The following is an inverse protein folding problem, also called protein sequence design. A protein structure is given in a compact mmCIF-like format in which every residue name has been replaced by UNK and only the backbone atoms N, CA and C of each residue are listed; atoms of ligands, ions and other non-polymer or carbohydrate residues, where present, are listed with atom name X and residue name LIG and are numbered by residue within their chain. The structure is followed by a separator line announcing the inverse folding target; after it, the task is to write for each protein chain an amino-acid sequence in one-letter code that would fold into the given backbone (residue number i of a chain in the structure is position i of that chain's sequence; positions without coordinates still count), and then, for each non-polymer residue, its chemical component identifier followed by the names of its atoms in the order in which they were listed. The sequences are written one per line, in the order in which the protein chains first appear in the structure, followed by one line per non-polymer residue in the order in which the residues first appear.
data_IF_477639108700
#
_entry.id   IF_477639108700
#
_cell.length_a   1.000
_cell.length_b   1.000
_cell.length_c   1.000
_cell.angle_alpha   90.00
_cell.angle_beta   90.00
_cell.angle_gamma   90.00
#
_symmetry.space_group_name_H-M   'P 1'
#
loop_
_entity.id
_entity.type
_entity.pdbx_description
1 polymer ?
#
# COMPACT_ATOMS: atom_id res chain seq x y z
N UNK A 1 -25.78 -2.28 -37.34
CA UNK A 1 -25.40 -0.64 -36.63
C UNK A 1 -24.24 -0.63 -36.56
N UNK A 2 -23.35 0.11 -36.97
CA UNK A 2 -21.92 -0.22 -35.68
C UNK A 2 -21.11 1.06 -35.83
N UNK A 3 -21.77 2.06 -36.49
CA UNK A 3 -20.99 3.63 -36.39
C UNK A 3 -21.99 4.51 -35.53
N UNK A 4 -21.03 5.28 -34.52
CA UNK A 4 -21.34 5.95 -33.41
C UNK A 4 -22.30 7.20 -33.88
N UNK A 5 -23.37 7.02 -33.60
CA UNK A 5 -23.92 9.28 -33.63
C UNK A 5 -23.10 10.03 -33.69
N UNK A 6 -23.36 11.07 -34.48
CA UNK A 6 -22.62 12.45 -34.53
C UNK A 6 -22.16 12.97 -32.87
N UNK A 7 -22.85 12.55 -32.20
CA UNK A 7 -23.49 13.03 -30.25
C UNK A 7 -22.51 12.33 -29.61
N UNK A 8 -21.68 11.02 -30.19
CA UNK A 8 -21.38 9.94 -29.42
C UNK A 8 -20.13 10.77 -28.86
N UNK A 9 -19.93 10.24 -27.29
CA UNK A 9 -18.58 10.84 -26.83
C UNK A 9 -17.58 10.05 -27.96
N UNK A 10 -16.11 11.09 -28.14
CA UNK A 10 -15.02 10.43 -28.28
C UNK A 10 -14.31 9.27 -27.42
N UNK A 11 -14.59 9.28 -26.07
CA UNK A 11 -13.89 8.58 -24.95
C UNK A 11 -15.31 8.27 -23.72
N UNK A 12 -15.23 7.15 -23.43
CA UNK A 12 -15.95 6.70 -21.75
C UNK A 12 -15.20 6.64 -20.75
N UNK A 13 -15.21 7.30 -19.57
CA UNK A 13 -14.54 6.94 -18.14
C UNK A 13 -14.95 5.89 -17.57
N UNK A 14 -14.09 4.97 -17.37
CA UNK A 14 -14.53 3.82 -16.74
C UNK A 14 -13.47 3.85 -15.85
N UNK A 15 -14.12 4.42 -14.10
CA UNK A 15 -13.80 3.54 -12.80
C UNK A 15 -14.79 3.07 -12.06
N UNK A 16 -14.17 2.32 -11.09
CA UNK A 16 -14.28 1.16 -10.23
C UNK A 16 -16.04 2.10 -9.92
N UNK A 17 -17.42 1.05 -9.68
CA UNK A 17 -18.41 1.71 -8.91
C UNK A 17 -18.40 1.15 -7.47
N UNK A 18 -18.29 1.64 -7.05
CA UNK A 18 -18.38 2.21 -5.44
C UNK A 18 -17.77 3.67 -4.71
N UNK A 19 -18.62 3.38 -3.77
CA UNK A 19 -18.68 4.59 -2.94
C UNK A 19 -17.09 4.41 -2.62
N UNK A 20 -16.45 6.19 -2.16
CA UNK A 20 -15.15 6.44 -1.99
C UNK A 20 -14.45 5.35 -1.14
N UNK A 21 -13.15 5.12 -1.11
CA UNK A 21 -12.57 3.81 -0.11
C UNK A 21 -13.06 2.07 -0.01
N UNK A 22 -14.35 2.11 -0.70
CA UNK A 22 -14.81 1.40 -0.97
C UNK A 22 -14.16 0.25 -2.07
N UNK A 23 -14.92 -1.20 -1.72
CA UNK A 23 -14.08 -2.35 -2.90
C UNK A 23 -14.99 -1.99 -3.94
N UNK A 24 -14.40 -2.27 -5.03
CA UNK A 24 -15.84 -2.16 -6.46
C UNK A 24 -16.79 -3.31 -6.24
N UNK A 25 -18.09 -2.98 -6.79
CA UNK A 25 -19.37 -3.62 -6.19
C UNK A 25 -19.45 -4.66 -7.48
N UNK A 26 -19.99 -6.03 -7.09
CA UNK A 26 -20.03 -7.09 -7.98
C UNK A 26 -21.57 -7.52 -8.35
N UNK A 27 -22.17 -7.48 -7.28
CA UNK A 27 -23.67 -7.54 -7.09
C UNK A 27 -24.58 -6.66 -7.86
N UNK A 28 -25.43 -7.09 -8.74
CA UNK A 28 -26.39 -6.14 -9.42
C UNK A 28 -27.49 -5.77 -8.57
N UNK A 29 -27.77 -6.03 -7.63
CA UNK A 29 -28.74 -5.67 -6.45
C UNK A 29 -28.09 -4.47 -5.79
N UNK A 30 -26.80 -5.16 -5.08
CA UNK A 30 -25.88 -3.83 -4.18
C UNK A 30 -25.57 -2.47 -5.09
N UNK A 31 -25.15 -2.70 -6.28
CA UNK A 31 -24.89 -1.34 -7.15
C UNK A 31 -26.22 -0.90 -7.05
N UNK A 32 -27.77 -1.20 -7.42
CA UNK A 32 -28.44 -0.33 -7.56
C UNK A 32 -28.89 0.80 -6.04
N UNK A 33 -28.73 -0.11 -5.18
CA UNK A 33 -28.56 0.25 -3.99
C UNK A 33 -27.89 1.34 -3.54
N UNK A 34 -26.60 0.83 -3.31
CA UNK A 34 -25.39 2.00 -3.10
C UNK A 34 -25.26 2.75 -4.24
N UNK A 35 -25.27 2.91 -5.69
CA UNK A 35 -24.77 3.91 -6.80
C UNK A 35 -25.85 4.71 -6.98
N UNK A 36 -27.70 4.47 -6.59
CA UNK A 36 -28.56 4.99 -7.32
C UNK A 36 -28.26 7.05 -7.25
N UNK A 37 -27.88 7.16 -6.00
CA UNK A 37 -27.67 8.88 -6.44
C UNK A 37 -26.34 9.51 -6.91
N UNK A 38 -25.67 8.46 -7.61
CA UNK A 38 -24.29 8.28 -8.51
C UNK A 38 -25.02 8.22 -9.86
N UNK A 39 -25.03 7.58 -9.98
CA UNK A 39 -25.97 6.80 -11.68
C UNK A 39 -27.09 6.78 -12.27
N UNK A 40 -26.97 7.96 -13.25
CA UNK A 40 -28.30 7.99 -13.91
C UNK A 40 -29.22 6.42 -14.67
N UNK A 41 -28.27 5.49 -14.98
CA UNK A 41 -28.39 4.48 -15.27
C UNK A 41 -27.78 3.11 -15.09
N UNK A 42 -28.36 1.67 -15.36
CA UNK A 42 -27.59 0.60 -14.64
C UNK A 42 -27.65 -0.16 -15.93
N UNK A 43 -26.40 -0.45 -16.56
CA UNK A 43 -26.14 -1.74 -17.52
C UNK A 43 -25.64 -3.16 -17.05
N UNK A 44 -26.22 -3.99 -16.75
CA UNK A 44 -26.43 -5.15 -15.66
C UNK A 44 -26.44 -6.47 -16.68
N UNK A 45 -25.86 -7.73 -16.61
CA UNK A 45 -26.24 -8.59 -16.97
C UNK A 45 -26.35 -9.45 -15.84
N UNK A 46 -26.94 -10.98 -16.23
CA UNK A 46 -27.45 -12.62 -15.50
C UNK A 46 -26.43 -13.40 -14.68
N UNK A 47 -25.06 -12.95 -15.76
CA UNK A 47 -23.86 -13.74 -15.01
C UNK A 47 -23.04 -13.56 -14.08
N UNK A 48 -23.16 -14.29 -13.17
CA UNK A 48 -22.62 -13.60 -12.05
C UNK A 48 -20.98 -13.38 -11.49
N UNK A 49 -20.37 -12.48 -11.31
CA UNK A 49 -19.52 -12.39 -10.63
C UNK A 49 -19.01 -12.77 -9.23
N UNK A 50 -18.21 -13.62 -9.51
CA UNK A 50 -17.78 -14.74 -8.56
C UNK A 50 -16.46 -13.64 -7.56
N UNK A 51 -15.65 -13.53 -8.29
CA UNK A 51 -14.86 -12.64 -7.65
C UNK A 51 -14.23 -10.91 -7.96
N UNK A 52 -14.39 -9.86 -7.58
CA UNK A 52 -13.97 -9.10 -7.30
C UNK A 52 -12.42 -8.74 -8.10
N UNK A 53 -12.20 -7.88 -9.15
CA UNK A 53 -10.93 -7.53 -9.48
C UNK A 53 -11.28 -6.29 -10.41
N UNK A 54 -10.01 -5.58 -9.57
CA UNK A 54 -10.24 -4.21 -10.18
C UNK A 54 -9.02 -4.18 -11.57
N UNK A 55 -9.55 -3.05 -12.56
CA UNK A 55 -8.33 -3.37 -13.38
C UNK A 55 -7.06 -2.65 -13.47
N UNK A 56 -6.24 -3.31 -14.04
CA UNK A 56 -4.91 -3.19 -13.75
C UNK A 56 -4.33 -1.94 -14.61
N UNK A 57 -3.51 -1.82 -13.73
CA UNK A 57 -3.08 -0.09 -14.37
C UNK A 57 -1.47 -0.03 -14.50
N UNK A 58 -0.91 0.45 -15.07
CA UNK A 58 0.33 0.24 -15.71
C UNK A 58 0.55 1.73 -16.62
N UNK A 59 1.70 2.32 -16.32
CA UNK A 59 2.43 3.54 -16.89
C UNK A 59 3.52 2.82 -18.02
N UNK A 60 4.31 3.96 -18.41
CA UNK A 60 5.64 3.48 -19.35
C UNK A 60 6.29 4.33 -18.68
N UNK A 61 7.87 3.41 -18.44
CA UNK A 61 9.24 4.15 -17.95
C UNK A 61 10.23 3.71 -18.79
N UNK A 62 10.69 4.12 -19.04
CA UNK A 62 12.26 3.85 -20.40
C UNK A 62 11.66 2.61 -20.98
N UNK A 63 10.25 3.26 -22.10
CA UNK A 63 9.79 2.62 -22.83
C UNK A 63 9.54 1.44 -22.50
N UNK A 64 9.15 0.61 -21.14
CA UNK A 64 8.75 -0.58 -20.68
C UNK A 64 7.75 -0.17 -19.84
N UNK A 65 6.76 -1.23 -19.76
CA UNK A 65 5.36 -1.67 -19.20
C UNK A 65 5.99 -1.60 -17.79
N UNK A 66 5.58 -0.60 -16.44
CA UNK A 66 5.56 -0.50 -14.99
C UNK A 66 4.28 -0.79 -14.30
N UNK A 67 4.30 -1.38 -13.75
CA UNK A 67 2.76 -1.73 -12.99
C UNK A 67 2.67 -1.22 -11.67
N UNK A 68 1.18 -0.24 -12.14
CA UNK A 68 0.90 0.48 -10.78
C UNK A 68 0.17 -0.10 -10.05
N UNK A 69 -0.64 -0.97 -10.61
CA UNK A 69 -2.14 -1.73 -10.10
C UNK A 69 -1.71 -3.42 -10.65
N UNK A 70 -1.36 -4.11 -9.85
CA UNK A 70 -1.61 -5.51 -10.76
C UNK A 70 -2.84 -6.09 -10.18
N UNK A 71 -3.88 -6.53 -11.66
CA UNK A 71 -4.95 -7.70 -11.42
C UNK A 71 -5.67 -7.78 -12.24
N UNK A 72 -6.43 -7.57 -12.54
CA UNK A 72 -7.28 -8.03 -13.96
C UNK A 72 -5.99 -7.96 -15.18
N UNK A 73 -6.10 -9.67 -15.90
CA UNK A 73 -5.15 -9.72 -17.06
C UNK A 73 -4.10 -10.03 -16.22
N UNK A 74 -4.15 -9.72 -15.44
CA UNK A 74 -2.09 -10.60 -14.37
C UNK A 74 -2.60 -11.54 -13.88
N UNK A 75 -3.18 -11.41 -12.75
CA UNK A 75 -4.01 -12.67 -11.15
C UNK A 75 -5.10 -13.10 -11.92
N UNK A 76 -4.44 -14.82 -11.65
CA UNK A 76 -3.46 -14.97 -10.65
C UNK A 76 -2.32 -16.05 -11.11
N UNK A 77 -2.03 -15.55 -12.53
CA UNK A 77 -0.14 -15.68 -12.75
C UNK A 77 0.39 -15.54 -12.14
N UNK A 78 1.28 -16.42 -11.41
CA UNK A 78 2.03 -16.54 -10.20
C UNK A 78 3.71 -15.70 -10.86
N UNK A 79 4.10 -15.22 -10.00
CA UNK A 79 5.81 -15.30 -9.94
C UNK A 79 6.66 -16.13 -10.11
N UNK A 80 7.43 -16.34 -11.13
CA UNK A 80 8.02 -17.59 -11.18
C UNK A 80 9.78 -17.53 -10.27
N UNK A 81 10.22 -17.91 -9.09
CA UNK A 81 11.11 -17.54 -8.83
C UNK A 81 12.08 -18.78 -8.92
N UNK A 82 13.84 -18.37 -8.88
CA UNK A 82 14.76 -19.08 -9.28
C UNK A 82 14.91 -20.77 -8.12
N UNK A 83 14.60 -20.89 -7.07
CA UNK A 83 14.47 -21.36 -5.86
C UNK A 83 13.25 -22.20 -5.75
N UNK A 84 13.14 -23.29 -4.85
CA UNK A 84 12.05 -23.98 -4.07
C UNK A 84 11.44 -23.22 -2.84
N UNK A 85 10.67 -22.86 -3.01
CA UNK A 85 9.97 -22.20 -1.79
C UNK A 85 9.19 -23.19 -0.86
N UNK A 86 9.13 -22.95 0.07
CA UNK A 86 7.89 -23.80 1.18
C UNK A 86 6.70 -23.08 0.78
N UNK A 87 5.36 -23.55 1.43
CA UNK A 87 4.57 -23.07 1.04
C UNK A 87 4.06 -21.77 2.50
N UNK A 88 4.28 -20.73 2.14
CA UNK A 88 4.11 -19.59 2.55
C UNK A 88 2.75 -18.48 2.37
N UNK A 89 2.15 -17.92 3.58
CA UNK A 89 1.39 -16.81 3.61
C UNK A 89 1.97 -15.83 3.99
N UNK A 90 2.21 -14.63 3.08
CA UNK A 90 2.85 -13.81 2.94
C UNK A 90 1.36 -12.60 2.73
N UNK A 91 0.72 -11.96 4.07
CA UNK A 91 -0.16 -10.84 4.26
C UNK A 91 -0.21 -9.47 3.41
N UNK A 92 1.01 -8.60 3.28
CA UNK A 92 1.68 -7.86 2.47
C UNK A 92 1.05 -6.68 3.74
N UNK A 93 1.04 -5.60 3.23
CA UNK A 93 1.07 -4.18 4.19
C UNK A 93 -0.73 -3.78 4.02
N UNK A 94 -0.97 -2.85 4.66
CA UNK A 94 -2.24 -2.21 5.22
C UNK A 94 -3.12 -1.86 4.01
N UNK A 95 -2.09 -0.67 2.81
CA UNK A 95 -2.41 0.01 1.72
C UNK A 95 -1.94 -0.27 0.24
N UNK A 96 -3.16 -0.50 -0.78
CA UNK A 96 -2.76 -1.10 -1.46
C UNK A 96 -2.64 -2.65 -1.30
N UNK A 97 -2.95 -3.44 -0.52
CA UNK A 97 -2.75 -4.73 -0.30
C UNK A 97 -3.15 -5.53 -1.57
N UNK A 98 -1.81 -6.37 -1.70
CA UNK A 98 -2.05 -7.99 -2.01
C UNK A 98 -1.06 -8.99 -1.15
N UNK A 99 -1.88 -9.94 -1.10
CA UNK A 99 -1.07 -11.06 -0.43
C UNK A 99 -0.17 -11.97 -1.31
N UNK A 100 0.59 -12.94 -0.84
CA UNK A 100 1.02 -13.78 -1.63
C UNK A 100 1.11 -15.31 -1.03
N UNK A 101 0.80 -16.24 -1.85
CA UNK A 101 0.86 -17.94 -1.44
C UNK A 101 2.96 -18.29 -1.97
N UNK A 102 3.51 -18.97 -1.21
CA UNK A 102 4.42 -19.45 -2.14
C UNK A 102 4.30 -21.10 -2.30
N UNK A 103 4.77 -21.78 -3.81
CA UNK A 103 5.13 -23.12 -3.66
C UNK A 103 5.70 -23.54 -4.80
N UNK A 104 7.17 -24.57 -4.01
CA UNK A 104 7.47 -24.83 -5.02
C UNK A 104 8.60 -23.45 -6.25
N UNK A 105 8.54 -23.17 -7.31
CA UNK A 105 9.10 -22.24 -7.68
C UNK A 105 8.36 -21.11 -8.12
N UNK A 106 7.15 -21.35 -7.51
CA UNK A 106 5.60 -20.11 -7.76
C UNK A 106 5.26 -19.25 -6.76
N UNK A 107 5.63 -18.05 -6.79
CA UNK A 107 5.17 -16.95 -5.79
C UNK A 107 3.94 -16.32 -6.45
N UNK A 108 2.43 -17.25 -5.96
CA UNK A 108 0.78 -16.34 -6.33
C UNK A 108 0.77 -15.05 -5.73
N UNK A 109 0.96 -14.43 -6.07
CA UNK A 109 0.59 -12.64 -6.06
C UNK A 109 -1.10 -12.94 -6.05
N UNK A 110 -2.22 -12.41 -5.39
CA UNK A 110 -3.17 -11.55 -4.85
C UNK A 110 -3.30 -10.92 -6.09
N UNK A 111 -5.04 -10.69 -6.69
CA UNK A 111 -5.18 -9.38 -7.26
C UNK A 111 -5.26 -8.40 -6.24
N UNK A 112 -5.06 -6.93 -7.15
CA UNK A 112 -5.14 -6.09 -5.98
C UNK A 112 -6.69 -5.95 -5.11
N UNK A 113 -6.16 -6.02 -3.47
CA UNK A 113 -7.23 -5.91 -2.80
C UNK A 113 -7.89 -4.46 -2.65
N UNK A 114 -6.88 -3.79 -2.22
CA UNK A 114 -7.20 -2.70 -1.94
C UNK A 114 -6.58 -2.15 -0.41
N UNK A 115 -7.63 -0.74 -0.07
CA UNK A 115 -7.25 -0.44 1.92
C UNK A 115 -7.80 -1.11 2.80
N UNK A 116 -7.01 -1.75 3.71
CA UNK A 116 -7.64 -2.93 4.30
C UNK A 116 -8.40 -2.16 5.45
N UNK A 117 -8.33 -1.08 5.73
CA UNK A 117 -9.26 -0.28 7.01
C UNK A 117 -10.98 -0.35 6.65
N UNK A 118 -11.50 -0.49 5.37
CA UNK A 118 -12.36 -1.02 4.91
C UNK A 118 -13.28 -2.66 5.79
N UNK A 119 -14.03 -2.84 5.98
CA UNK A 119 -14.33 -3.96 6.50
C UNK A 119 -14.95 -5.06 5.64
N UNK A 120 -15.67 -4.13 4.22
CA UNK A 120 -15.84 -5.25 2.95
C UNK A 120 -14.94 -5.66 2.39
N UNK A 121 -13.49 -4.56 2.29
CA UNK A 121 -12.29 -5.13 2.11
C UNK A 121 -11.61 -6.18 2.82
N UNK A 122 -11.28 -6.00 4.09
CA UNK A 122 -11.46 -7.08 4.67
C UNK A 122 -11.68 -8.42 4.30
N UNK A 123 -13.33 -8.54 4.68
CA UNK A 123 -13.87 -9.69 4.46
C UNK A 123 -13.39 -10.20 2.81
N UNK A 124 -13.12 -9.51 1.94
CA UNK A 124 -12.42 -10.38 0.36
C UNK A 124 -10.79 -10.50 0.50
N UNK A 125 -10.60 -10.11 1.07
CA UNK A 125 -9.12 -10.04 1.55
C UNK A 125 -8.85 -11.75 2.08
N UNK A 126 -9.74 -11.69 3.01
CA UNK A 126 -9.95 -13.42 4.00
C UNK A 126 -10.67 -14.30 3.14
N UNK A 127 -11.54 -13.77 2.31
CA UNK A 127 -12.40 -15.24 1.51
C UNK A 127 -11.37 -15.56 -0.28
N UNK A 128 -10.48 -14.29 0.13
CA UNK A 128 -9.17 -14.15 -1.63
C UNK A 128 -8.18 -14.93 -1.01
N UNK A 129 -7.65 -15.19 0.20
CA UNK A 129 -6.73 -16.43 0.65
C UNK A 129 -7.23 -17.58 1.17
N UNK A 130 -8.39 -17.98 1.19
CA UNK A 130 -9.10 -19.22 0.91
C UNK A 130 -9.12 -19.79 -0.18
N UNK A 131 -9.63 -18.48 -0.80
CA UNK A 131 -9.97 -19.08 -2.65
C UNK A 131 -8.48 -19.25 -3.29
N UNK A 132 -7.72 -18.30 -3.34
CA UNK A 132 -6.39 -19.13 -3.61
C UNK A 132 -5.49 -20.25 -3.00
N UNK A 133 -5.66 -20.23 -1.99
CA UNK A 133 -5.07 -21.66 -1.17
C UNK A 133 -5.79 -23.05 -1.70
N UNK A 134 -7.25 -22.75 -1.89
CA UNK A 134 -8.09 -24.04 -2.74
C UNK A 134 -7.76 -24.43 -4.32
N UNK A 135 -7.26 -23.22 -4.66
CA UNK A 135 -7.56 -23.12 -6.37
C UNK A 135 -6.03 -23.76 -6.63
N UNK A 136 -4.92 -23.23 -5.96
CA UNK A 136 -3.43 -24.01 -5.69
C UNK A 136 -3.31 -24.84 -4.73
N UNK A 137 -3.89 -25.45 -4.16
CA UNK A 137 -3.83 -26.53 -3.24
C UNK A 137 -2.62 -26.26 -2.13
N UNK A 138 -2.86 -25.01 -1.83
CA UNK A 138 -1.67 -24.86 -0.31
C UNK A 138 -2.05 -24.54 0.42
N UNK A 139 -1.14 -25.06 1.32
CA UNK A 139 -1.57 -25.46 2.99
C UNK A 139 -0.28 -24.76 3.69
N UNK A 140 -0.40 -23.27 3.94
CA UNK A 140 0.69 -22.64 4.60
C UNK A 140 1.20 -23.06 5.69
N UNK A 141 2.78 -22.83 5.78
CA UNK A 141 3.36 -23.83 6.88
C UNK A 141 4.24 -22.64 7.63
N UNK A 142 3.95 -21.61 7.18
CA UNK A 142 4.51 -19.76 7.49
C UNK A 142 3.74 -18.44 7.13
N UNK A 143 3.66 -17.63 8.39
CA UNK A 143 2.69 -16.34 7.68
C UNK A 143 3.88 -15.20 7.97
N UNK A 144 4.06 -14.43 6.71
CA UNK A 144 5.08 -13.22 6.69
C UNK A 144 4.06 -12.53 7.27
N UNK A 145 4.39 -11.08 7.61
CA UNK A 145 3.37 -9.91 7.99
C UNK A 145 4.50 -8.74 8.33
N UNK A 146 3.36 -7.61 8.42
CA UNK A 146 4.54 -6.47 7.97
C UNK A 146 4.54 -5.77 9.42
N UNK A 147 6.24 -5.41 9.83
CA UNK A 147 6.09 -5.12 11.33
C UNK A 147 5.38 -4.41 11.74
N UNK A 148 4.75 -3.45 11.56
CA UNK A 148 3.35 -2.17 11.76
C UNK A 148 2.56 -3.46 12.73
N UNK A 149 2.50 -2.62 13.97
CA UNK A 149 1.54 -3.86 14.86
C UNK A 149 0.56 -3.84 14.55
N UNK A 150 -0.18 -2.25 14.12
CA UNK A 150 -2.05 -2.31 14.09
C UNK A 150 -2.55 -2.52 12.83
N UNK A 151 -1.59 -2.98 11.80
CA UNK A 151 -2.41 -3.42 10.29
C UNK A 151 -2.90 -4.19 10.89
N UNK A 152 -4.30 -4.24 9.81
CA UNK A 152 -5.48 -5.16 9.75
C UNK A 152 -4.77 -6.63 9.21
N UNK A 153 -3.41 -6.34 8.14
CA UNK A 153 -3.43 -7.56 7.74
C UNK A 153 -2.46 -8.52 8.46
N UNK A 154 -1.32 -7.71 9.75
CA UNK A 154 -0.78 -8.17 10.41
C UNK A 154 -1.53 -8.48 12.00
N UNK A 155 -2.42 -8.35 12.16
CA UNK A 155 -3.64 -8.72 13.27
C UNK A 155 -4.20 -10.21 12.37
N UNK A 156 -4.64 -10.02 11.54
CA UNK A 156 -5.11 -11.31 10.48
C UNK A 156 -4.01 -12.35 10.31
N UNK A 157 -2.76 -11.93 10.52
CA UNK A 157 -1.40 -12.95 10.01
C UNK A 157 -1.18 -13.71 11.92
N UNK A 158 -1.30 -12.80 12.89
CA UNK A 158 -1.11 -12.84 14.32
C UNK A 158 -2.25 -13.88 14.72
N UNK A 159 -3.68 -13.97 14.32
CA UNK A 159 -5.19 -14.76 15.04
C UNK A 159 -4.57 -15.38 14.04
N UNK A 160 -4.25 -15.91 12.95
CA UNK A 160 -4.24 -17.19 12.40
C UNK A 160 -2.33 -17.88 12.56
N UNK A 161 -1.84 -17.75 13.25
CA UNK A 161 -0.59 -17.85 13.53
C UNK A 161 -0.61 -18.80 14.57
N UNK A 162 -1.44 -17.97 15.65
CA UNK A 162 -2.25 -18.14 17.09
C UNK A 162 -3.07 -19.42 16.53
N UNK A 163 -4.06 -19.37 15.68
CA UNK A 163 -5.19 -20.40 16.06
C UNK A 163 -4.66 -21.80 15.24
N UNK A 164 -3.70 -21.70 14.20
CA UNK A 164 -2.92 -22.79 13.79
C UNK A 164 -1.68 -23.57 13.93
N UNK A 165 -0.86 -22.86 15.22
CA UNK A 165 -0.07 -22.64 15.62
C UNK A 165 1.32 -22.93 14.57
N UNK A 166 1.49 -22.06 13.81
CA UNK A 166 2.01 -21.70 12.94
C UNK A 166 3.31 -20.52 12.84
N UNK A 167 4.31 -21.01 12.46
CA UNK A 167 5.87 -20.13 12.51
C UNK A 167 5.56 -18.73 11.99
N UNK A 168 5.50 -17.58 13.00
CA UNK A 168 5.86 -15.77 11.81
C UNK A 168 6.71 -15.54 11.78
N UNK A 169 6.86 -14.62 10.78
CA UNK A 169 7.97 -13.91 10.50
C UNK A 169 7.63 -12.25 10.42
N UNK A 170 7.86 -11.97 10.91
CA UNK A 170 7.58 -10.27 11.16
C UNK A 170 8.78 -9.83 10.21
N UNK A 171 8.11 -8.79 9.31
CA UNK A 171 9.09 -8.53 8.08
C UNK A 171 9.23 -7.39 7.90
N UNK A 172 10.19 -6.23 8.00
CA UNK A 172 10.50 -4.40 7.51
C UNK A 172 9.73 -4.32 6.22
N UNK A 173 9.23 -3.37 6.32
CA UNK A 173 8.29 -2.47 5.32
C UNK A 173 9.29 -2.31 4.12
N UNK A 174 10.51 -1.82 4.19
CA UNK A 174 11.32 -1.11 3.08
C UNK A 174 11.99 -2.16 3.40
N UNK A 175 12.64 -3.22 4.12
CA UNK A 175 13.47 -4.50 3.67
C UNK A 175 12.39 -5.55 2.52
N UNK A 176 11.21 -5.65 2.71
CA UNK A 176 10.34 -6.03 1.90
C UNK A 176 10.05 -5.39 0.13
N UNK A 177 10.23 -3.85 0.10
CA UNK A 177 10.78 -3.49 -0.83
C UNK A 177 12.10 -3.89 -1.98
N UNK A 178 13.15 -3.67 -0.41
CA UNK A 178 14.46 -4.24 -1.24
C UNK A 178 14.60 -5.98 -1.94
N UNK A 179 13.82 -6.91 -1.37
CA UNK A 179 13.73 -7.81 -1.04
C UNK A 179 12.64 -8.03 -2.82
N UNK A 180 11.49 -7.54 -2.71
CA UNK A 180 10.70 -8.06 -3.97
C UNK A 180 11.33 -7.05 -5.23
N UNK A 181 12.04 -6.38 -5.15
CA UNK A 181 13.01 -5.46 -6.30
C UNK A 181 14.16 -6.20 -6.55
N UNK A 182 14.46 -7.07 -5.97
CA UNK A 182 16.04 -7.98 -5.67
C UNK A 182 15.07 -9.30 -7.02
N UNK A 183 14.06 -10.01 -6.48
CA UNK A 183 13.03 -11.17 -6.87
C UNK A 183 12.60 -10.55 -8.15
N UNK A 184 12.16 -9.44 -8.46
CA UNK A 184 11.72 -9.43 -9.75
C UNK A 184 12.87 -9.44 -10.98
N UNK A 185 13.83 -9.07 -10.86
CA UNK A 185 15.13 -8.27 -11.72
C UNK A 185 15.76 -9.79 -11.28
N UNK A 186 15.49 -10.91 -10.86
CA UNK A 186 16.17 -12.40 -10.72
C UNK A 186 17.39 -12.14 -10.27
N UNK A 187 17.76 -10.97 -9.36
CA UNK A 187 19.04 -11.15 -8.30
C UNK A 187 18.90 -12.48 -7.61
N UNK A 188 20.08 -12.66 -7.26
CA UNK A 188 20.30 -14.44 -6.38
C UNK A 188 19.42 -13.23 -4.72
N UNK A 189 18.65 -14.34 -3.67
CA UNK A 189 17.92 -14.09 -2.76
C UNK A 189 19.43 -13.30 -1.87
N UNK A 190 20.75 -14.42 -2.17
CA UNK A 190 21.72 -14.13 -1.15
C UNK A 190 22.64 -12.90 -1.40
N UNK A 191 22.69 -12.29 -2.44
CA UNK A 191 23.27 -11.36 -2.98
C UNK A 191 23.59 -10.41 -1.92
N UNK A 192 24.01 -9.22 -2.37
CA UNK A 192 24.23 -8.09 -1.20
C UNK A 192 24.02 -7.12 -2.08
N UNK A 193 22.80 -6.26 -2.13
CA UNK A 193 22.28 -5.35 -3.13
C UNK A 193 22.49 -3.71 -1.91
N UNK A 194 22.60 -2.47 -2.74
CA UNK A 194 22.44 -1.45 -2.15
C UNK A 194 21.30 -1.10 -2.93
N UNK A 195 19.69 -0.56 -1.70
CA UNK A 195 18.93 -0.13 -2.30
C UNK A 195 17.85 1.05 -2.00
N UNK A 196 17.79 1.74 -2.60
CA UNK A 196 16.88 3.63 -2.52
C UNK A 196 15.40 3.05 -2.30
N UNK A 197 14.90 2.70 -1.25
CA UNK A 197 13.59 3.05 -0.68
C UNK A 197 12.93 3.83 -0.30
N UNK A 198 12.13 4.36 -1.58
CA UNK A 198 11.81 6.10 -1.57
C UNK A 198 9.95 5.25 -1.01
N UNK A 199 9.45 5.84 -0.18
CA UNK A 199 8.00 6.04 0.39
C UNK A 199 7.72 6.55 1.00
N UNK A 200 6.07 6.67 1.15
CA UNK A 200 5.14 7.71 2.03
C UNK A 200 5.46 7.33 3.36
N UNK A 201 5.25 6.10 3.61
CA UNK A 201 5.51 5.67 5.07
C UNK A 201 5.29 4.36 5.70
N UNK A 202 6.72 3.77 6.32
CA UNK A 202 6.67 2.54 6.32
C UNK A 202 7.44 2.54 8.22
N UNK A 203 6.35 1.59 8.75
CA UNK A 203 7.32 0.88 10.09
C UNK A 203 8.77 0.79 10.43
N UNK A 204 9.28 1.59 10.87
CA UNK A 204 10.21 1.75 11.16
C UNK A 204 11.12 0.43 12.57
N UNK A 205 12.31 0.08 12.72
CA UNK A 205 12.48 -0.62 13.29
C UNK A 205 12.80 -0.18 14.80
N UNK A 206 12.72 1.29 15.10
CA UNK A 206 13.23 2.18 15.77
C UNK A 206 12.08 2.61 16.42
N UNK A 207 10.56 2.81 15.76
CA UNK A 207 9.32 3.07 16.12
C UNK A 207 9.02 4.49 15.35
N UNK A 208 10.38 4.89 14.48
CA UNK A 208 10.08 6.11 13.47
C UNK A 208 9.30 5.62 12.43
N UNK A 209 8.98 6.66 12.01
CA UNK A 209 8.19 6.64 10.11
C UNK A 209 9.02 6.64 9.13
N UNK A 210 9.24 5.15 8.63
CA UNK A 210 10.58 5.53 7.45
C UNK A 210 10.00 5.65 6.06
N UNK A 211 10.89 6.17 4.78
CA UNK A 211 10.49 6.31 3.65
C UNK A 211 11.25 6.99 2.61
N UNK A 212 12.70 6.94 3.14
CA UNK A 212 13.83 7.73 2.68
C UNK A 212 15.00 7.17 2.86
N UNK A 213 14.95 6.05 2.85
CA UNK A 213 16.27 5.15 3.22
C UNK A 213 17.05 4.41 2.00
N UNK A 214 18.44 4.21 2.79
CA UNK A 214 19.54 3.54 1.59
C UNK A 214 19.87 2.48 2.49
N UNK A 215 19.59 1.51 1.94
CA UNK A 215 19.80 -0.35 3.11
C UNK A 215 20.73 -1.18 1.90
N UNK A 216 21.55 -1.33 2.81
CA UNK A 216 22.36 -2.55 2.18
C UNK A 216 22.19 -3.93 2.51
N UNK A 217 21.67 -5.08 1.74
CA UNK A 217 21.21 -6.36 1.89
C UNK A 217 20.83 -7.12 0.83
N UNK A 218 20.06 -8.19 1.37
CA UNK A 218 19.55 -9.23 0.79
C UNK A 218 18.29 -9.69 1.05
N UNK A 219 17.56 -10.88 0.49
CA UNK A 219 16.50 -11.19 1.05
C UNK A 219 15.87 -11.81 2.52
N UNK A 220 17.44 -11.92 3.42
CA UNK A 220 17.19 -12.26 4.74
C UNK A 220 17.53 -11.20 5.52
N UNK A 221 18.71 -10.51 5.56
CA UNK A 221 19.16 -9.57 6.01
C UNK A 221 19.52 -8.19 5.32
N UNK A 222 19.28 -7.08 6.32
CA UNK A 222 19.77 -5.23 6.06
C UNK A 222 20.12 -4.63 6.61
N UNK A 223 21.19 -3.83 6.46
CA UNK A 223 21.82 -2.96 7.27
C UNK A 223 21.07 -1.18 7.34
N UNK A 224 20.38 -0.72 7.52
CA UNK A 224 20.09 1.16 7.36
C UNK A 224 21.43 1.41 7.43
N UNK A 225 22.25 2.47 5.86
CA UNK A 225 23.11 2.67 5.76
C UNK A 225 23.14 4.20 6.06
N UNK A 226 22.10 5.00 5.40
CA UNK A 226 21.17 6.13 5.21
C UNK A 226 20.01 6.25 5.70
N UNK A 227 19.85 7.96 5.96
CA UNK A 227 18.28 7.83 5.78
C UNK A 227 18.56 9.42 5.85
N UNK A 228 17.01 9.93 5.23
CA UNK A 228 16.85 11.80 5.44
C UNK A 228 16.96 11.85 7.06
N UNK A 229 17.03 13.47 7.29
CA UNK A 229 17.11 13.34 8.48
C UNK A 229 15.76 13.20 9.08
N UNK A 230 15.57 12.95 10.36
CA UNK A 230 14.27 12.87 10.95
C UNK A 230 13.70 14.26 10.98
N UNK A 231 12.43 14.52 10.53
CA UNK A 231 11.80 15.85 11.14
C UNK A 231 10.20 14.82 11.58
N UNK A 232 10.27 15.85 12.65
CA UNK A 232 8.18 15.26 13.28
C UNK A 232 7.29 15.56 12.52
N UNK A 233 6.57 14.72 12.23
CA UNK A 233 5.23 14.69 11.86
C UNK A 233 3.83 14.94 12.62
N UNK A 234 4.04 16.46 13.24
CA UNK A 234 2.84 17.12 14.33
C UNK A 234 1.28 16.24 13.53
N UNK A 235 0.64 15.83 14.40
CA UNK A 235 -0.53 15.06 14.52
C UNK A 235 -0.54 14.28 13.31
N UNK A 236 0.35 13.23 12.87
CA UNK A 236 -0.20 12.08 12.45
C UNK A 236 -0.78 12.39 10.78
N UNK A 237 -1.30 11.47 10.93
CA UNK A 237 -2.00 11.38 9.43
C UNK A 237 -2.67 12.94 9.38
N UNK A 238 -3.38 13.76 10.10
CA UNK A 238 -3.07 15.16 9.93
C UNK A 238 -2.23 16.14 9.23
N UNK A 239 -1.36 15.66 9.09
CA UNK A 239 -0.15 16.13 8.77
C UNK A 239 -0.06 16.03 7.10
N UNK A 240 -0.48 14.62 6.53
CA UNK A 240 -0.77 14.06 5.43
C UNK A 240 -1.75 14.58 4.57
N UNK A 241 -2.89 14.91 5.71
CA UNK A 241 -4.07 15.50 4.97
C UNK A 241 -3.92 17.56 4.75
N UNK A 242 -2.89 17.71 5.76
CA UNK A 242 -2.56 19.38 5.47
C UNK A 242 -0.85 19.45 5.15
N UNK A 243 -0.61 19.41 4.13
CA UNK A 243 1.05 19.58 3.81
C UNK A 243 1.43 20.33 4.15
N UNK A 244 0.82 21.84 4.70
CA UNK A 244 1.54 22.60 4.96
C UNK A 244 2.24 22.81 6.67
N UNK A 245 1.04 21.70 7.21
CA UNK A 245 1.99 21.36 8.77
C UNK A 245 3.25 20.83 8.96
N UNK A 246 3.33 19.96 7.74
CA UNK A 246 4.86 19.16 7.52
C UNK A 246 5.78 19.97 6.80
N UNK A 247 5.30 21.33 6.31
CA UNK A 247 6.11 22.58 5.26
C UNK A 247 7.02 23.56 6.70
N UNK A 248 6.19 23.35 7.49
CA UNK A 248 6.33 24.56 8.99
C UNK A 248 7.10 23.90 9.80
N UNK A 249 6.63 22.14 9.79
CA UNK A 249 7.81 21.31 11.00
C UNK A 249 8.72 20.94 10.63
N UNK A 250 9.10 21.01 8.67
CA UNK A 250 10.40 20.94 8.84
C UNK A 250 11.42 21.87 8.68
N UNK A 251 10.78 23.23 8.66
CA UNK A 251 10.98 24.60 8.82
C UNK A 251 11.79 25.13 10.50
N UNK A 252 10.99 24.79 11.01
CA UNK A 252 11.43 23.95 12.34
C UNK A 252 13.02 23.35 12.58
N UNK A 253 12.40 22.15 12.55
CA UNK A 253 13.34 20.81 12.71
C UNK A 253 15.01 21.32 11.93
N UNK A 254 15.01 22.21 10.72
CA UNK A 254 16.07 23.04 10.00
C UNK A 254 16.30 24.23 10.80
N UNK A 255 15.55 24.86 11.84
CA UNK A 255 15.58 26.32 12.52
C UNK A 255 15.49 27.43 11.73
N UNK A 256 14.43 26.90 10.86
CA UNK A 256 14.39 28.23 9.68
C UNK A 256 12.78 29.20 10.84
N UNK A 257 12.62 30.37 10.57
CA UNK A 257 11.58 31.07 10.57
C UNK A 257 10.50 30.68 9.99
N UNK A 258 9.30 31.23 10.62
CA UNK A 258 7.89 30.74 9.80
C UNK A 258 7.69 32.21 9.58
N UNK A 259 8.87 32.92 8.30
CA UNK A 259 8.40 33.87 7.71
C UNK A 259 6.87 34.09 6.83
N UNK A 260 6.09 35.21 7.65
CA UNK A 260 4.76 35.93 7.29
C UNK A 260 4.17 35.41 5.54
N UNK A 261 5.25 35.74 4.57
CA UNK A 261 5.07 35.32 3.16
C UNK A 261 5.12 33.89 3.46
N UNK A 262 5.08 33.43 3.65
CA UNK A 262 5.59 31.83 2.83
C UNK A 262 3.85 31.60 3.16
N UNK A 263 3.89 30.49 1.79
CA UNK A 263 2.57 30.23 0.94
C UNK A 263 1.62 29.38 2.42
N UNK A 264 2.43 27.97 3.30
CA UNK A 264 2.09 27.33 4.62
C UNK A 264 1.80 28.49 5.29
N UNK A 265 2.54 29.21 6.21
CA UNK A 265 2.14 30.39 7.45
C UNK A 265 0.84 31.07 6.72
N UNK A 266 0.78 31.18 5.85
CA UNK A 266 -1.11 32.24 5.12
C UNK A 266 -1.56 31.05 5.21
N UNK A 267 -1.63 30.04 4.71
CA UNK A 267 -2.58 28.74 4.59
C UNK A 267 -3.36 28.22 6.25
N UNK A 268 -2.39 28.68 6.96
CA UNK A 268 -2.59 28.09 8.28
C UNK A 268 -3.28 29.01 9.18
N UNK A 269 -4.11 28.61 9.67
CA UNK A 269 -5.06 29.81 10.80
C UNK A 269 -3.68 30.07 11.93
N UNK A 270 -3.84 31.62 12.40
CA UNK A 270 -3.14 31.55 13.46
C UNK A 270 -3.37 30.31 15.06
N UNK A 271 -4.27 29.61 14.95
CA UNK A 271 -5.10 29.04 16.09
C UNK A 271 -4.28 27.98 15.67
N UNK A 272 -4.39 27.19 14.51
CA UNK A 272 -3.87 26.09 13.76
C UNK A 272 -2.00 26.30 14.14
N UNK A 273 -1.16 27.20 13.91
CA UNK A 273 -0.51 27.94 14.00
C UNK A 273 0.55 27.96 15.13
N UNK A 274 -0.11 28.61 16.24
CA UNK A 274 0.54 28.48 17.48
C UNK A 274 0.05 26.77 17.62
N UNK A 275 -1.00 26.11 17.81
CA UNK A 275 -1.24 24.59 18.16
C UNK A 275 -0.11 24.03 17.70
N UNK A 276 1.12 24.27 16.24
CA UNK A 276 1.47 23.20 15.68
C UNK A 276 2.99 23.76 16.58
N UNK A 277 3.01 25.10 16.50
CA UNK A 277 4.27 25.42 17.26
C UNK A 277 4.42 24.79 18.97
N UNK A 278 3.39 24.45 19.57
CA UNK A 278 3.02 23.85 20.83
C UNK A 278 3.52 21.61 20.97
N UNK A 279 2.95 21.67 19.91
CA UNK A 279 3.28 20.14 19.32
C UNK A 279 4.72 20.12 19.30
N UNK A 280 5.57 20.85 18.36
CA UNK A 280 6.60 20.88 18.19
C UNK A 280 7.89 21.35 19.50
N UNK A 281 7.42 21.94 19.96
CA UNK A 281 7.92 21.97 21.14
C UNK A 281 8.11 21.33 22.52
N UNK A 282 6.69 20.60 22.33
CA UNK A 282 6.49 19.60 23.72
C UNK A 282 6.41 18.32 23.13
N UNK A 283 6.68 18.36 21.88
CA UNK A 283 7.02 17.06 21.44
C UNK A 283 5.52 15.99 21.60
N UNK A 284 4.60 16.74 21.55
CA UNK A 284 3.12 16.10 21.66
C UNK A 284 2.96 15.66 20.33
N UNK A 285 1.90 14.10 20.02
CA UNK A 285 1.82 13.68 19.18
C UNK A 285 2.77 14.40 17.78
N UNK A 286 3.69 14.09 18.11
CA UNK A 286 5.35 14.10 17.13
C UNK A 286 6.13 13.33 16.62
N UNK A 287 5.87 12.19 15.79
CA UNK A 287 6.12 11.32 15.72
C UNK A 287 7.44 11.47 14.37
N UNK A 288 8.89 10.70 15.01
CA UNK A 288 9.59 11.19 13.59
C UNK A 288 9.43 10.69 12.27
N UNK A 289 9.80 11.19 11.00
CA UNK A 289 9.68 10.42 9.88
C UNK A 289 11.04 11.22 8.95
N UNK A 290 11.37 9.92 8.45
CA UNK A 290 12.31 10.23 7.27
C UNK A 290 11.71 9.84 6.14
N UNK A 291 10.58 10.14 5.54
CA UNK A 291 10.15 9.82 4.21
C UNK A 291 10.30 10.68 3.52
N UNK A 292 10.67 10.57 2.22
CA UNK A 292 10.66 10.70 0.79
C UNK A 292 9.45 11.25 0.36
N UNK A 293 8.18 10.62 1.18
CA UNK A 293 6.71 11.08 0.02
C UNK A 293 6.45 12.56 1.33
N UNK A 294 6.98 12.53 2.67
CA UNK A 294 6.58 13.66 3.30
C UNK A 294 7.49 14.85 2.62
N UNK A 295 8.63 14.71 2.23
CA UNK A 295 9.37 15.55 1.38
C UNK A 295 8.54 15.86 0.42
N UNK A 296 8.08 15.34 -0.35
CA UNK A 296 7.53 15.62 -1.91
C UNK A 296 5.88 16.60 -1.36
N UNK A 297 5.63 16.50 -0.73
CA UNK A 297 4.40 17.18 0.38
C UNK A 297 5.25 18.58 0.72
N UNK A 298 6.24 18.93 0.71
CA UNK A 298 6.71 20.42 0.98
C UNK A 298 6.77 21.21 0.32
#
# INVERSE_FOLDING_TARGET
MLEPGEDFPPALVMTSGNLSEEPIIRESQAARDRLKEIADGFFLHDRPIHMRIDDSVFTIVNEKPYPIRRARGFAPNPIRVSQNLPQILAVGPQMKNTFCLTRDKYAFLSHYIGEMENWETYQDFQKAIQHYQTLFRIDPKAIGYDLHPDYLSTKYALEKIQSENLPGFAIQHHHAHLAAGMIENGIDPFEKVAGLIFDGTGYGSDGAIWGGEVLIGNCLEFERIYHLKYIPLPGGDLAILKPARMALSALWAYGFDWAEDLAPVKYLSDKEKKALKNQLEKQINTPQTSSMGRLFDL
#
